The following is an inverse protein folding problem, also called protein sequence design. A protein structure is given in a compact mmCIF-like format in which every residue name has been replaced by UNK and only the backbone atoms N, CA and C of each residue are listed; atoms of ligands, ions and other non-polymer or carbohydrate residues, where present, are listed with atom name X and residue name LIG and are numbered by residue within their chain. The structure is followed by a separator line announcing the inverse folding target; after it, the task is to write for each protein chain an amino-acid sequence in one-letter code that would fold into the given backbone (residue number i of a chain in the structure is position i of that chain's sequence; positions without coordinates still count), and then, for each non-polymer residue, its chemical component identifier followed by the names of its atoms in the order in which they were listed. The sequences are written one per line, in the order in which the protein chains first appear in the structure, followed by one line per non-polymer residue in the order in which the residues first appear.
data_IF_379675892731
#
_entry.id   IF_379675892731
#
_cell.length_a   1.000
_cell.length_b   1.000
_cell.length_c   1.000
_cell.angle_alpha   90.00
_cell.angle_beta   90.00
_cell.angle_gamma   90.00
#
_symmetry.space_group_name_H-M   'P 1'
#
loop_
_entity.id
_entity.type
_entity.pdbx_description
1 polymer ?
#
# COMPACT_ATOMS: atom_id res chain seq x y z
N UNK A 1 8.68 4.51 -24.87
CA UNK A 1 8.43 5.93 -24.46
C UNK A 1 9.68 6.90 -23.68
N UNK A 2 9.62 8.05 -23.81
CA UNK A 2 10.89 8.97 -23.21
C UNK A 2 10.39 9.33 -21.66
N UNK A 3 11.46 9.14 -20.52
CA UNK A 3 12.00 9.40 -19.30
C UNK A 3 10.68 10.93 -19.38
N UNK A 4 10.36 12.02 -20.04
CA UNK A 4 9.75 13.38 -20.20
C UNK A 4 8.15 12.75 -20.32
N UNK A 5 8.03 11.98 -21.22
CA UNK A 5 6.81 11.58 -21.33
C UNK A 5 5.92 10.37 -20.20
N UNK A 6 6.53 9.86 -19.85
CA UNK A 6 6.31 9.09 -18.07
C UNK A 6 6.22 9.98 -17.27
N UNK A 7 6.85 10.89 -17.31
CA UNK A 7 6.62 12.17 -16.13
C UNK A 7 5.43 12.79 -16.14
N UNK A 8 5.15 13.50 -17.44
CA UNK A 8 3.94 14.04 -17.78
C UNK A 8 2.80 13.11 -17.62
N UNK A 9 2.57 11.96 -18.19
CA UNK A 9 1.85 11.30 -18.08
C UNK A 9 1.36 10.69 -16.09
N UNK A 10 2.13 10.72 -15.27
CA UNK A 10 2.26 11.11 -14.26
C UNK A 10 1.53 11.99 -13.38
N UNK A 11 1.96 13.06 -13.68
CA UNK A 11 1.28 14.46 -13.85
C UNK A 11 -0.01 14.47 -14.00
N UNK A 12 -0.60 14.21 -15.37
CA UNK A 12 -2.32 14.31 -15.52
C UNK A 12 -2.41 13.28 -14.77
N UNK A 13 -2.36 12.61 -14.16
CA UNK A 13 -2.84 11.49 -13.45
C UNK A 13 -3.37 12.23 -12.02
N UNK A 14 -2.01 12.74 -11.57
CA UNK A 14 -2.16 13.46 -10.18
C UNK A 14 -2.82 14.68 -10.30
N UNK A 15 -3.18 15.12 -11.40
CA UNK A 15 -4.21 16.24 -11.56
C UNK A 15 -5.59 15.49 -11.82
N UNK A 16 -5.99 14.26 -12.46
CA UNK A 16 -7.40 14.09 -12.64
C UNK A 16 -7.51 13.39 -10.84
N UNK A 17 -6.42 12.82 -9.91
CA UNK A 17 -6.55 12.54 -9.14
C UNK A 17 -7.37 13.64 -7.84
N UNK A 18 -6.81 14.44 -8.05
CA UNK A 18 -6.94 15.59 -7.22
C UNK A 18 -8.49 16.54 -7.25
N UNK A 19 -9.13 16.42 -9.54
CA UNK A 19 -10.13 16.50 -9.32
C UNK A 19 -11.34 15.66 -9.33
N UNK A 20 -10.79 13.97 -8.94
CA UNK A 20 -11.70 13.30 -8.24
C UNK A 20 -12.03 13.71 -6.82
N UNK A 21 -11.29 13.94 -6.16
CA UNK A 21 -11.39 14.74 -4.76
C UNK A 21 -12.20 15.37 -4.71
N UNK A 22 -12.40 16.79 -5.22
CA UNK A 22 -12.90 18.04 -5.92
C UNK A 22 -14.19 17.34 -6.14
N UNK A 23 -14.36 16.34 -6.81
CA UNK A 23 -16.00 16.25 -7.49
C UNK A 23 -16.50 15.44 -6.75
N UNK A 24 -16.06 14.52 -5.64
CA UNK A 24 -16.72 13.83 -4.77
C UNK A 24 -17.18 14.76 -3.57
N UNK A 25 -16.61 15.63 -3.32
CA UNK A 25 -16.80 16.60 -2.46
C UNK A 25 -18.46 17.16 -2.74
N UNK A 26 -18.89 17.47 -3.68
CA UNK A 26 -20.02 17.85 -3.58
C UNK A 26 -21.21 16.76 -4.51
N UNK A 27 -22.55 16.51 -4.33
CA UNK A 27 -23.45 15.77 -4.82
C UNK A 27 -23.56 16.07 -6.15
N UNK A 28 -23.61 16.85 -6.90
CA UNK A 28 -23.96 17.54 -7.97
C UNK A 28 -22.84 17.00 -9.23
N UNK A 29 -21.31 16.79 -8.62
CA UNK A 29 -19.97 17.00 -9.44
C UNK A 29 -19.84 15.43 -8.94
N UNK A 30 -20.48 14.51 -8.22
CA UNK A 30 -19.82 13.46 -8.04
C UNK A 30 -19.59 12.36 -8.90
N UNK A 31 -20.42 12.44 -9.94
CA UNK A 31 -20.36 11.70 -10.84
C UNK A 31 -18.95 11.82 -11.82
N UNK A 32 -19.08 13.39 -12.14
CA UNK A 32 -17.95 13.96 -12.85
C UNK A 32 -16.43 13.79 -11.87
N UNK A 33 -16.61 13.52 -10.68
CA UNK A 33 -14.92 13.49 -9.49
C UNK A 33 -15.02 11.55 -10.13
N UNK A 34 -16.06 10.93 -10.09
CA UNK A 34 -15.74 9.46 -10.13
C UNK A 34 -14.99 9.22 -11.35
N UNK A 35 -15.24 9.90 -12.34
CA UNK A 35 -14.84 9.70 -13.45
C UNK A 35 -13.19 10.39 -14.21
N UNK A 36 -13.08 10.82 -13.73
CA UNK A 36 -11.42 11.46 -13.27
C UNK A 36 -10.29 10.65 -12.54
N UNK A 37 -11.48 9.95 -11.49
CA UNK A 37 -10.41 8.81 -10.93
C UNK A 37 -10.46 8.14 -11.48
N UNK A 38 -11.60 7.37 -12.47
CA UNK A 38 -11.09 6.28 -12.98
C UNK A 38 -10.12 6.60 -14.37
N UNK A 39 -10.26 7.50 -14.69
CA UNK A 39 -9.18 7.91 -16.51
C UNK A 39 -7.71 8.28 -15.48
N UNK A 40 -7.57 8.69 -14.18
CA UNK A 40 -6.39 8.94 -13.72
C UNK A 40 -5.55 7.86 -13.58
N UNK A 41 -6.51 6.75 -12.42
CA UNK A 41 -6.29 5.19 -12.81
C UNK A 41 -5.80 4.70 -13.46
N UNK A 42 -6.88 4.39 -15.07
CA UNK A 42 -6.14 4.11 -16.15
C UNK A 42 -4.77 4.66 -16.54
N UNK A 43 -4.55 6.22 -16.81
CA UNK A 43 -3.44 6.37 -17.05
C UNK A 43 -2.20 5.95 -16.18
N UNK A 44 -2.07 5.82 -15.24
CA UNK A 44 -1.25 5.95 -14.06
C UNK A 44 -1.29 4.19 -14.52
N UNK A 45 -1.35 3.15 -14.34
CA UNK A 45 -1.88 1.84 -15.10
C UNK A 45 -0.98 1.35 -16.22
N UNK A 46 -1.38 2.25 -17.64
CA UNK A 46 -0.85 2.30 -18.57
C UNK A 46 0.62 2.75 -18.41
N UNK A 47 0.88 3.49 -17.85
CA UNK A 47 1.81 4.57 -17.76
C UNK A 47 2.93 3.66 -17.18
N UNK A 48 2.63 3.52 -15.83
CA UNK A 48 3.52 1.58 -15.46
C UNK A 48 4.12 0.73 -16.70
N UNK A 49 2.81 0.01 -16.95
CA UNK A 49 3.28 -0.94 -17.86
C UNK A 49 3.85 -0.56 -18.89
N UNK A 50 3.54 1.03 -19.45
CA UNK A 50 4.76 1.35 -20.41
C UNK A 50 6.13 1.19 -20.25
N UNK A 51 6.34 1.50 -18.49
CA UNK A 51 7.86 1.77 -18.35
C UNK A 51 8.46 0.49 -18.10
N UNK A 52 7.63 -0.70 -17.36
CA UNK A 52 8.10 -1.68 -16.89
C UNK A 52 8.82 -2.36 -18.64
N UNK A 53 8.06 -2.28 -19.51
CA UNK A 53 8.38 -2.54 -20.63
C UNK A 53 9.46 -2.08 -21.70
N UNK A 54 9.95 -0.72 -20.91
CA UNK A 54 10.69 -0.07 -21.31
C UNK A 54 12.40 -0.64 -20.06
N UNK A 55 11.72 -0.18 -19.46
CA UNK A 55 13.17 -0.79 -18.11
C UNK A 55 13.50 -2.44 -18.31
N UNK A 56 12.70 -3.81 -19.07
CA UNK A 56 13.14 -4.73 -18.22
C UNK A 56 14.32 -4.96 -19.22
N UNK A 57 15.31 -5.19 -18.69
CA UNK A 57 16.57 -6.36 -19.42
C UNK A 57 16.55 -7.69 -19.89
N UNK A 58 15.69 -7.68 -19.14
CA UNK A 58 15.81 -9.63 -19.70
C UNK A 58 14.34 -10.13 -18.94
N UNK A 59 13.66 -11.19 -19.39
CA UNK A 59 12.46 -12.37 -18.88
C UNK A 59 11.52 -11.13 -18.75
N UNK A 60 11.05 -10.04 -19.29
CA UNK A 60 9.90 -8.84 -19.27
C UNK A 60 8.71 -9.50 -19.33
N UNK A 61 8.84 -10.32 -20.49
CA UNK A 61 7.34 -11.36 -21.15
C UNK A 61 6.90 -11.98 -19.39
N UNK A 62 7.60 -12.86 -18.67
CA UNK A 62 6.93 -13.61 -17.74
C UNK A 62 6.97 -12.68 -16.43
N UNK A 63 7.91 -11.80 -16.13
CA UNK A 63 7.46 -10.59 -15.20
C UNK A 63 6.23 -10.12 -15.44
N UNK A 64 6.06 -9.48 -16.56
CA UNK A 64 4.62 -9.02 -17.05
C UNK A 64 3.59 -9.92 -16.38
N UNK A 65 3.67 -11.31 -16.78
CA UNK A 65 2.48 -11.91 -16.70
C UNK A 65 2.32 -12.26 -15.35
N UNK A 66 2.86 -12.12 -14.41
CA UNK A 66 2.83 -12.38 -12.90
C UNK A 66 2.33 -10.91 -12.46
N UNK A 67 2.44 -10.01 -13.11
CA UNK A 67 1.79 -8.77 -12.93
C UNK A 67 0.05 -8.49 -13.55
N UNK A 68 0.48 -8.68 -13.98
CA UNK A 68 -1.36 -8.72 -15.21
C UNK A 68 -2.25 -10.07 -14.53
N UNK A 69 -1.35 -11.28 -14.01
CA UNK A 69 -2.12 -11.99 -13.62
C UNK A 69 -3.46 -11.95 -12.25
N UNK A 70 -2.04 -11.03 -11.52
CA UNK A 70 -2.09 -10.22 -10.44
C UNK A 70 -3.11 -9.04 -10.11
N UNK A 71 -2.75 -8.44 -11.52
CA UNK A 71 -4.16 -7.31 -11.36
C UNK A 71 -5.60 -7.32 -11.70
N UNK A 72 -5.79 -8.37 -12.67
CA UNK A 72 -6.88 -9.39 -13.32
C UNK A 72 -7.28 -10.12 -12.15
N UNK A 73 -6.80 -11.05 -11.22
CA UNK A 73 -6.90 -11.66 -10.12
C UNK A 73 -7.55 -10.87 -9.19
N UNK A 74 -7.03 -10.15 -8.50
CA UNK A 74 -7.23 -8.92 -7.40
C UNK A 74 -8.17 -7.89 -7.56
N UNK A 75 -8.20 -7.15 -8.90
CA UNK A 75 -9.33 -6.50 -9.80
C UNK A 75 -10.43 -7.18 -10.26
N UNK A 76 -10.05 -8.13 -10.34
CA UNK A 76 -11.38 -8.65 -10.62
C UNK A 76 -12.21 -9.36 -9.52
N UNK A 77 -11.70 -9.80 -8.26
CA UNK A 77 -11.92 -10.17 -7.01
C UNK A 77 -12.41 -8.86 -5.77
N UNK A 78 -11.99 -8.35 -6.44
CA UNK A 78 -12.50 -6.47 -5.62
C UNK A 78 -13.40 -6.09 -6.57
N UNK A 79 -13.94 -5.93 -7.54
CA UNK A 79 -14.76 -5.74 -8.45
C UNK A 79 -16.31 -6.89 -8.30
N UNK A 80 -15.98 -8.08 -7.72
CA UNK A 80 -17.05 -9.00 -7.91
C UNK A 80 -17.52 -8.28 -6.44
N UNK A 81 -16.68 -8.58 -5.36
CA UNK A 81 -16.80 -8.73 -3.58
C UNK A 81 -17.66 -6.61 -4.15
N UNK A 82 -17.14 -5.62 -4.03
CA UNK A 82 -18.07 -4.20 -4.51
C UNK A 82 -19.48 -4.54 -5.12
N UNK A 83 -19.53 -5.55 -6.11
CA UNK A 83 -21.04 -5.43 -6.55
C UNK A 83 -21.65 -6.54 -5.61
N UNK A 84 -21.02 -7.23 -5.44
CA UNK A 84 -22.61 -8.22 -4.28
C UNK A 84 -22.53 -7.74 -3.30
N UNK A 85 -21.71 -6.67 -2.63
CA UNK A 85 -22.04 -6.43 -1.10
C UNK A 85 -23.39 -5.35 -0.97
N UNK A 86 -23.96 -5.59 0.13
CA UNK A 86 -25.29 -5.09 0.79
C UNK A 86 -25.09 -3.14 1.26
N UNK A 87 -25.57 -2.36 0.78
CA UNK A 87 -25.19 -1.13 1.28
C UNK A 87 -25.16 -0.57 2.70
N UNK A 88 -26.02 -1.52 3.36
CA UNK A 88 -25.64 -1.25 4.95
C UNK A 88 -24.37 -1.86 5.69
N UNK A 89 -23.08 -2.98 4.52
CA UNK A 89 -22.15 -3.12 5.02
C UNK A 89 -21.11 -2.66 4.34
N UNK A 90 -21.12 -1.35 3.98
CA UNK A 90 -20.46 -0.57 3.04
C UNK A 90 -19.31 -0.58 4.23
N UNK A 91 -19.09 -0.21 5.52
CA UNK A 91 -18.30 -0.12 6.30
C UNK A 91 -17.09 -0.89 6.20
N UNK A 92 -18.11 -2.52 6.67
CA UNK A 92 -17.13 -3.51 6.33
C UNK A 92 -16.17 -3.83 5.40
N UNK A 93 -16.95 -3.66 4.26
CA UNK A 93 -16.11 -3.64 2.57
C UNK A 93 -14.76 -2.82 2.58
N UNK A 94 -15.21 -1.50 3.16
CA UNK A 94 -14.34 -0.59 3.13
C UNK A 94 -12.57 -0.76 4.23
N UNK A 95 -13.26 -1.16 5.28
CA UNK A 95 -12.28 -1.46 6.23
C UNK A 95 -11.62 -2.77 5.33
N UNK A 96 -12.01 -3.48 5.06
CA UNK A 96 -11.43 -4.81 4.25
C UNK A 96 -10.64 -3.98 2.97
N UNK A 97 -11.18 -3.53 2.33
CA UNK A 97 -10.26 -3.09 0.68
C UNK A 97 -8.57 -2.00 1.53
N UNK A 98 -9.42 -1.54 2.58
CA UNK A 98 -7.90 -0.42 3.27
C UNK A 98 -6.91 -1.16 3.45
N UNK A 99 -7.29 -2.66 3.91
CA UNK A 99 -6.44 -3.38 4.54
C UNK A 99 -5.47 -4.12 3.63
N UNK A 100 -6.02 -4.27 2.13
CA UNK A 100 -5.09 -4.63 1.43
C UNK A 100 -4.34 -3.74 0.80
N UNK A 101 -4.52 -2.29 0.84
CA UNK A 101 -3.42 -1.23 0.49
C UNK A 101 -2.86 -1.47 1.26
N UNK A 102 -2.39 -1.36 2.57
CA UNK A 102 -1.70 -1.64 3.62
C UNK A 102 -0.59 -2.88 3.78
N UNK A 103 -1.43 -4.02 3.68
CA UNK A 103 -0.31 -5.37 2.86
C UNK A 103 0.40 -5.10 1.70
N UNK A 104 -0.05 -4.48 0.67
CA UNK A 104 0.06 -4.03 -0.40
C UNK A 104 1.57 -3.34 -0.34
N UNK A 105 1.71 -2.02 0.90
CA UNK A 105 2.85 -1.27 0.86
C UNK A 105 3.75 -2.02 1.51
N UNK A 106 3.70 -3.05 2.30
CA UNK A 106 4.43 -3.49 2.91
C UNK A 106 5.34 -4.94 2.04
N UNK A 107 4.51 -5.21 1.14
CA UNK A 107 4.84 -6.02 0.70
C UNK A 107 5.88 -5.39 -0.48
N UNK A 108 5.23 -3.92 -1.29
CA UNK A 108 6.09 -3.36 -2.13
C UNK A 108 7.33 -2.94 -1.47
N UNK A 109 7.74 -2.66 -0.13
CA UNK A 109 8.83 -2.20 1.04
C UNK A 109 9.98 -3.20 1.05
N UNK A 110 8.89 -4.72 1.37
CA UNK A 110 9.86 -5.76 1.45
C UNK A 110 10.57 -5.99 0.38
N UNK A 111 9.96 -6.03 -0.68
CA UNK A 111 10.73 -6.02 -2.05
C UNK A 111 11.53 -5.21 -2.21
N UNK A 112 11.81 -3.94 -1.97
CA UNK A 112 12.62 -3.03 -2.41
C UNK A 112 14.04 -2.87 -1.19
N UNK A 113 13.34 -3.38 0.10
CA UNK A 113 14.48 -3.75 1.15
C UNK A 113 15.70 -5.11 -0.06
N UNK A 114 14.81 -6.17 -0.57
CA UNK A 114 15.76 -7.43 -0.86
C UNK A 114 16.27 -7.36 -1.91
N UNK A 115 15.59 -6.52 -2.97
CA UNK A 115 16.66 -6.35 -4.27
C UNK A 115 16.49 -4.96 -4.49
N UNK A 116 17.19 -3.96 -4.13
CA UNK A 116 17.22 -2.61 -3.85
C UNK A 116 17.84 -2.01 -5.56
N UNK A 117 18.58 -2.76 -6.27
CA UNK A 117 18.85 -2.39 -7.66
C UNK A 117 17.78 -2.49 -8.39
N UNK A 118 16.77 -3.35 -8.43
CA UNK A 118 15.78 -3.93 -9.15
C UNK A 118 14.55 -2.49 -9.11
N UNK A 119 14.74 -1.56 -8.23
CA UNK A 119 14.34 -1.05 -7.70
C UNK A 119 14.42 0.47 -8.38
N UNK A 120 15.83 0.36 -8.70
CA UNK A 120 16.85 1.69 -9.02
C UNK A 120 17.71 2.25 -7.81
N UNK A 121 17.20 1.82 -6.89
CA UNK A 121 17.56 2.67 -5.66
C UNK A 121 18.99 2.69 -5.20
N UNK A 122 19.92 1.95 -5.74
CA UNK A 122 21.28 1.51 -5.22
C UNK A 122 21.91 0.91 -6.25
N UNK A 123 23.11 0.91 -6.79
CA UNK A 123 24.00 -0.06 -7.51
C UNK A 123 24.28 -1.53 -6.45
N UNK A 124 24.38 -2.62 -7.39
CA UNK A 124 24.69 -3.81 -6.73
C UNK A 124 25.61 -3.87 -5.76
N UNK A 125 25.41 -4.62 -4.51
CA UNK A 125 26.28 -4.14 -3.20
C UNK A 125 26.62 -2.99 -2.57
N UNK A 126 25.99 -2.03 -2.94
CA UNK A 126 26.15 -0.77 -2.27
C UNK A 126 24.84 -0.93 -1.14
N UNK A 127 25.39 0.09 -0.38
CA UNK A 127 24.23 0.00 1.25
C UNK A 127 22.73 1.16 0.40
N UNK A 128 21.81 0.62 0.82
CA UNK A 128 20.39 1.53 0.50
C UNK A 128 20.62 3.06 1.10
N UNK A 129 21.18 4.13 0.64
CA UNK A 129 20.64 5.35 1.40
C UNK A 129 19.56 5.10 2.77
N UNK A 130 20.41 6.31 3.52
CA UNK A 130 19.42 6.60 4.80
C UNK A 130 18.13 7.20 4.37
N UNK A 131 17.93 8.41 2.93
CA UNK A 131 16.48 8.79 3.20
C UNK A 131 15.42 7.55 2.60
N UNK A 132 16.53 7.25 1.84
CA UNK A 132 15.23 5.50 1.22
C UNK A 132 14.64 4.69 2.20
N UNK A 133 15.82 3.96 3.03
CA UNK A 133 15.64 3.45 4.46
C UNK A 133 14.93 3.93 5.35
N UNK A 134 14.96 5.17 5.30
CA UNK A 134 13.33 6.09 6.50
C UNK A 134 12.18 5.39 5.49
N UNK A 135 12.07 5.73 4.41
CA UNK A 135 11.24 6.10 3.41
C UNK A 135 10.55 4.67 3.39
N UNK A 136 11.61 3.64 3.13
CA UNK A 136 10.67 2.47 3.30
C UNK A 136 10.06 2.06 4.75
N UNK A 137 10.98 2.40 5.73
CA UNK A 137 10.38 1.93 6.89
C UNK A 137 9.58 2.34 7.62
N UNK A 138 9.10 3.57 7.39
CA UNK A 138 7.71 4.77 7.58
C UNK A 138 6.69 3.87 7.13
N UNK A 139 6.78 3.56 5.34
CA UNK A 139 5.99 3.10 4.45
C UNK A 139 5.16 1.60 4.85
N UNK A 140 6.40 0.11 5.56
CA UNK A 140 6.26 -0.44 6.16
C UNK A 140 5.31 -0.14 7.09
N UNK A 141 5.99 0.49 8.18
CA UNK A 141 5.04 0.77 9.15
C UNK A 141 3.95 1.19 9.23
N UNK A 142 3.78 2.23 8.54
CA UNK A 142 2.17 2.73 8.08
C UNK A 142 1.86 1.89 7.43
N UNK A 143 2.11 1.17 6.50
CA UNK A 143 1.17 -0.16 6.18
C UNK A 143 0.85 -1.45 7.01
N UNK A 144 1.59 -1.20 7.87
CA UNK A 144 1.03 -2.41 8.53
C UNK A 144 0.18 -2.15 9.57
N UNK A 145 0.16 -1.04 10.31
CA UNK A 145 -0.55 -0.11 11.11
C UNK A 145 -2.20 -0.41 10.71
N UNK A 146 -2.16 0.15 9.13
CA UNK A 146 -3.45 -0.13 8.16
C UNK A 146 -3.75 -1.45 8.20
N UNK A 147 -2.80 -2.46 7.82
CA UNK A 147 -3.63 -3.15 7.48
C UNK A 147 -3.98 -3.80 8.94
N UNK A 148 -3.35 -4.49 10.03
CA UNK A 148 -4.03 -4.53 11.28
C UNK A 148 -4.91 -3.89 12.22
N UNK A 149 -5.04 -2.68 11.87
CA UNK A 149 -5.65 -1.59 12.45
C UNK A 149 -7.19 -2.03 11.82
N UNK A 150 -7.11 -2.59 10.04
CA UNK A 150 -8.44 -2.09 9.01
C UNK A 150 -9.10 -3.82 9.46
N UNK A 151 -8.06 -4.79 9.39
CA UNK A 151 -8.35 -6.68 9.81
C UNK A 151 -9.67 -6.12 11.11
N UNK A 152 -8.89 -6.02 12.34
CA UNK A 152 -9.54 -5.09 13.66
C UNK A 152 -11.38 -4.76 13.52
N UNK A 153 -11.26 -3.47 12.87
CA UNK A 153 -12.50 -2.59 12.29
C UNK A 153 -13.09 -3.90 11.32
N UNK A 154 -13.01 -4.72 10.48
CA UNK A 154 -13.60 -5.35 9.67
C UNK A 154 -13.88 -6.56 10.18
N UNK A 155 -13.86 -7.18 11.05
CA UNK A 155 -13.97 -8.07 12.17
C UNK A 155 -14.98 -7.69 13.01
N UNK A 156 -14.87 -6.49 14.09
CA UNK A 156 -16.00 -5.34 14.33
C UNK A 156 -16.68 -5.44 13.89
N UNK A 157 -16.92 -4.71 12.80
CA UNK A 157 -18.32 -3.94 12.03
C UNK A 157 -18.81 -5.74 11.63
N UNK A 158 -18.41 -6.74 10.91
CA UNK A 158 -18.77 -8.11 10.56
C UNK A 158 -19.59 -8.55 11.85
N UNK A 159 -20.05 -8.33 12.61
CA UNK A 159 -20.70 -9.12 13.84
C UNK A 159 -21.06 -10.12 13.92
N UNK A 160 -19.90 -11.25 12.97
CA UNK A 160 -20.20 -12.28 12.65
C UNK A 160 -19.00 -13.12 13.67
N UNK A 161 -17.82 -12.63 14.32
CA UNK A 161 -16.95 -13.25 14.56
C UNK A 161 -17.08 -13.17 16.73
N UNK A 162 -17.16 -14.68 17.52
CA UNK A 162 -17.22 -14.86 18.69
C UNK A 162 -15.97 -13.81 19.51
N UNK A 163 -14.86 -14.08 19.12
CA UNK A 163 -13.30 -13.17 19.71
C UNK A 163 -13.91 -12.39 19.96
N UNK A 164 -13.26 -12.10 21.00
CA UNK A 164 -13.13 -10.69 22.43
C UNK A 164 -12.84 -9.52 21.52
N UNK A 165 -11.70 -9.91 20.35
CA UNK A 165 -11.41 -8.65 19.66
C UNK A 165 -12.23 -8.13 18.48
N UNK A 166 -12.49 -9.27 17.90
CA UNK A 166 -13.93 -8.84 16.93
C UNK A 166 -15.21 -8.45 17.31
N UNK A 167 -15.30 -8.38 18.62
CA UNK A 167 -16.19 -7.88 19.03
C UNK A 167 -16.81 -6.14 18.95
N UNK A 168 -17.64 -5.77 19.25
CA UNK A 168 -18.37 -3.84 19.03
C UNK A 168 -17.97 -3.23 20.13
N UNK A 169 -17.82 -4.04 21.12
CA UNK A 169 -17.74 -3.66 22.96
C UNK A 169 -15.88 -2.92 22.78
N UNK A 170 -15.48 -2.12 22.93
CA UNK A 170 -14.51 -1.57 23.60
C UNK A 170 -13.60 -2.82 24.02
N UNK A 171 -12.36 -2.71 24.02
CA UNK A 171 -11.92 -3.87 24.82
C UNK A 171 -10.79 -3.23 25.39
N UNK A 172 -10.76 -2.96 26.73
CA UNK A 172 -9.91 -2.38 27.32
C UNK A 172 -9.15 -3.26 28.33
N UNK A 173 -7.88 -3.37 28.83
CA UNK A 173 -7.54 -3.94 29.79
C UNK A 173 -6.31 -3.37 30.92
N UNK A 174 -5.90 -3.57 32.32
CA UNK A 174 -4.96 -2.52 32.81
C UNK A 174 -3.70 -2.12 32.20
N UNK A 175 -2.88 -1.37 32.19
CA UNK A 175 -1.66 -1.76 31.45
C UNK A 175 -1.68 -1.35 30.14
N UNK A 176 -2.60 -0.98 29.30
CA UNK A 176 -2.64 -1.19 28.13
C UNK A 176 -2.30 0.44 27.23
N UNK A 177 -2.63 1.43 28.21
CA UNK A 177 -1.29 2.36 27.68
C UNK A 177 0.51 1.62 27.78
N UNK A 178 0.70 1.28 28.58
CA UNK A 178 1.77 0.93 28.76
C UNK A 178 2.66 0.24 28.23
N UNK A 179 1.77 -0.70 27.55
CA UNK A 179 1.65 -1.87 26.60
C UNK A 179 2.07 -1.25 25.06
N UNK A 180 0.75 -0.15 24.99
CA UNK A 180 1.10 0.73 23.67
C UNK A 180 2.50 1.28 23.66
N UNK A 181 2.40 2.23 24.81
CA UNK A 181 3.63 2.92 24.78
C UNK A 181 4.96 2.26 24.45
N UNK A 182 5.13 0.91 24.82
CA UNK A 182 6.74 0.02 25.04
C UNK A 182 6.80 -0.48 23.07
N UNK A 183 5.28 -1.05 22.77
CA UNK A 183 5.07 -1.65 21.24
C UNK A 183 5.64 -0.37 20.36
N UNK A 184 5.30 1.17 20.90
CA UNK A 184 5.73 2.44 20.37
C UNK A 184 7.40 2.54 20.02
N UNK A 185 7.72 2.43 21.18
CA UNK A 185 9.19 2.78 21.35
C UNK A 185 10.04 1.61 20.80
N UNK A 186 9.10 0.38 20.69
CA UNK A 186 9.99 -0.99 20.08
C UNK A 186 10.34 -0.28 18.55
N UNK A 187 8.99 -0.43 18.04
CA UNK A 187 8.27 -0.16 16.58
C UNK A 187 9.72 1.22 16.05
N UNK A 188 9.73 2.52 17.04
CA UNK A 188 10.67 3.59 16.58
C UNK A 188 12.07 3.28 17.12
N UNK A 189 12.39 2.44 17.88
CA UNK A 189 13.77 1.67 17.86
C UNK A 189 14.41 0.77 16.54
N UNK A 190 13.51 -0.14 16.43
CA UNK A 190 13.65 -0.90 15.47
C UNK A 190 13.88 -0.17 13.95
N UNK A 191 13.01 0.96 13.89
CA UNK A 191 13.17 1.87 12.56
C UNK A 191 14.63 2.66 12.19
N UNK A 192 15.01 3.70 13.78
CA UNK A 192 16.19 3.73 13.62
C UNK A 192 17.80 3.08 13.79
N UNK A 193 17.40 1.71 14.46
CA UNK A 193 18.48 0.28 14.42
C UNK A 193 18.53 0.60 12.65
N UNK A 194 17.29 0.20 12.03
CA UNK A 194 17.66 -0.18 9.94
C UNK A 194 18.26 0.99 9.68
N UNK A 195 17.68 2.12 9.64
CA UNK A 195 18.05 3.42 9.35
C UNK A 195 19.38 3.07 9.48
N UNK A 196 20.24 3.42 10.56
CA UNK A 196 21.54 3.30 10.87
C UNK A 196 22.20 1.94 10.58
N UNK A 197 21.36 0.89 10.35
CA UNK A 197 22.22 -0.12 10.07
C UNK A 197 23.70 -0.35 9.29
N UNK A 198 25.23 -0.45 9.71
CA UNK A 198 26.05 -0.72 8.04
C UNK A 198 25.54 -1.82 7.63
N UNK A 199 26.74 -2.00 6.49
CA UNK A 199 26.60 -2.80 5.31
C UNK A 199 25.46 -2.64 4.04
N UNK A 200 25.86 -3.42 3.36
CA UNK A 200 24.73 -3.74 2.18
C UNK A 200 23.70 -4.81 1.96
N UNK A 201 23.92 -5.36 3.05
CA UNK A 201 22.95 -6.62 3.56
C UNK A 201 21.40 -5.93 3.92
N UNK A 202 20.45 -6.32 3.87
CA UNK A 202 19.07 -5.53 4.88
C UNK A 202 19.26 -6.32 5.33
N UNK A 203 19.35 -5.01 6.52
CA UNK A 203 19.13 -5.44 8.22
C UNK A 203 17.66 -5.97 8.39
N UNK A 204 17.19 -6.82 8.35
CA UNK A 204 16.11 -7.63 8.29
C UNK A 204 15.31 -7.62 9.90
N UNK A 205 16.62 -7.80 10.58
CA UNK A 205 16.68 -8.37 11.99
C UNK A 205 15.64 -6.43 12.68
N UNK A 206 15.86 -5.71 12.04
CA UNK A 206 15.25 -4.61 12.46
C UNK A 206 13.94 -4.15 11.43
N UNK A 207 13.98 -4.92 10.41
CA UNK A 207 12.92 -4.43 9.11
C UNK A 207 11.50 -4.97 9.78
N UNK A 208 11.72 -6.59 10.25
CA UNK A 208 10.69 -7.06 10.55
C UNK A 208 9.94 -6.60 11.87
N UNK A 209 9.08 -5.90 12.01
CA UNK A 209 8.11 -5.77 13.03
C UNK A 209 6.84 -6.09 13.31
#
# INVERSE_FOLDING_TARGET
MSLNLVTLLYLVASICFIQALKGLSHPTTSIKGNLFGMTGMAIAIATTVGLVMMLAQESAVSGMTYVLAGLVIGGGAGAIMAKRVEMTKMPELVAFMHSMIGLAAVCIAVAAVAEPNAFGIVAAGQPIPLGNRLELFIGTFVGAITFSGSVIAFGKLSGKYKFRLFQGAPVTFPGQHMLNLALAIVMVGSGVMFAIAPGAEPAWNYFVV
#
